data_IF_957925543478
#
_entry.id   IF_957925543478
#
_cell.length_a   1.000
_cell.length_b   1.000
_cell.length_c   1.000
_cell.angle_alpha   90.00
_cell.angle_beta   90.00
_cell.angle_gamma   90.00
#
_symmetry.space_group_name_H-M   'P 1'
#
loop_
_entity.id
_entity.type
_entity.pdbx_description
1 polymer ?
#
# COMPACT_ATOMS: atom_id res chain seq x y z
N UNK A 1 13.88 -41.66 -57.94
CA UNK A 1 14.33 -43.00 -57.86
C UNK A 1 15.83 -43.37 -56.97
N UNK A 2 15.61 -44.09 -56.13
CA UNK A 2 14.93 -44.63 -55.32
C UNK A 2 15.63 -45.26 -53.90
N UNK A 3 15.65 -44.87 -52.64
CA UNK A 3 15.45 -45.74 -51.62
C UNK A 3 15.79 -45.80 -50.15
N UNK A 4 15.70 -46.13 -49.14
CA UNK A 4 14.05 -46.71 -48.57
C UNK A 4 14.39 -46.30 -47.36
N UNK A 5 13.27 -46.32 -46.32
CA UNK A 5 13.06 -46.65 -45.52
C UNK A 5 12.65 -48.36 -44.99
N UNK A 6 13.60 -48.64 -43.76
CA UNK A 6 13.26 -49.50 -43.12
C UNK A 6 12.72 -49.69 -41.71
N UNK A 7 11.67 -49.48 -41.54
CA UNK A 7 11.05 -50.04 -39.87
C UNK A 7 10.88 -50.84 -40.02
N UNK A 8 11.21 -51.46 -38.89
CA UNK A 8 10.50 -52.76 -38.37
C UNK A 8 10.86 -52.85 -36.71
N UNK A 9 9.78 -53.02 -36.24
CA UNK A 9 9.27 -53.29 -34.64
C UNK A 9 9.71 -54.28 -34.16
N UNK A 10 10.56 -54.21 -32.59
CA UNK A 10 10.29 -55.23 -31.52
C UNK A 10 9.73 -55.04 -30.36
N UNK A 11 9.02 -55.17 -29.93
CA UNK A 11 7.83 -55.16 -28.66
C UNK A 11 8.91 -56.08 -27.50
N UNK A 12 8.59 -55.27 -26.30
CA UNK A 12 8.56 -55.77 -24.87
C UNK A 12 9.97 -56.18 -23.91
N UNK A 13 10.08 -55.81 -23.31
CA UNK A 13 10.90 -55.91 -21.46
C UNK A 13 10.71 -54.92 -20.63
N UNK A 14 10.01 -55.20 -20.15
CA UNK A 14 9.98 -54.27 -18.44
C UNK A 14 10.83 -54.39 -17.87
N UNK A 15 11.31 -53.05 -17.37
CA UNK A 15 11.67 -53.15 -15.81
C UNK A 15 12.71 -51.36 -15.44
N UNK A 16 12.15 -50.84 -14.82
CA UNK A 16 13.09 -50.16 -13.64
C UNK A 16 14.39 -48.67 -14.76
N UNK A 17 13.71 -47.49 -13.66
CA UNK A 17 14.27 -46.51 -13.95
C UNK A 17 15.38 -46.59 -13.59
N UNK A 18 16.43 -45.94 -14.22
CA UNK A 18 17.95 -45.44 -13.38
C UNK A 18 17.88 -44.35 -12.92
N UNK A 19 18.11 -43.83 -11.54
CA UNK A 19 18.85 -42.71 -11.01
C UNK A 19 19.80 -42.86 -11.25
N UNK A 20 20.24 -41.60 -11.53
CA UNK A 20 21.46 -41.09 -11.82
C UNK A 20 21.93 -41.60 -10.57
N UNK A 21 23.60 -41.93 -10.67
CA UNK A 21 24.65 -41.99 -9.98
C UNK A 21 25.84 -41.30 -10.33
N UNK A 22 26.11 -40.11 -9.67
CA UNK A 22 27.42 -39.81 -9.49
C UNK A 22 28.04 -39.36 -7.83
N UNK A 23 29.09 -39.97 -7.80
CA UNK A 23 29.39 -40.23 -7.08
C UNK A 23 30.94 -39.20 -6.45
N UNK A 24 30.91 -38.59 -5.44
CA UNK A 24 31.85 -37.31 -5.29
C UNK A 24 32.70 -37.98 -3.99
N UNK A 25 33.97 -38.51 -4.40
CA UNK A 25 35.19 -38.10 -3.60
C UNK A 25 35.10 -38.96 -2.10
N UNK A 26 34.99 -40.02 -2.16
CA UNK A 26 35.31 -40.92 -0.74
C UNK A 26 36.04 -40.21 0.20
N UNK A 27 35.62 -39.86 1.06
CA UNK A 27 35.61 -39.40 2.81
C UNK A 27 34.60 -40.00 3.71
N UNK A 28 35.24 -41.16 4.38
CA UNK A 28 34.47 -41.39 5.91
C UNK A 28 33.54 -41.51 6.03
N UNK A 29 32.90 -42.82 6.34
CA UNK A 29 32.69 -43.34 7.27
C UNK A 29 31.48 -43.19 8.53
N UNK A 30 29.98 -43.19 8.55
CA UNK A 30 29.77 -43.84 9.47
C UNK A 30 29.01 -43.18 10.53
N UNK A 31 27.54 -42.99 10.14
CA UNK A 31 26.12 -43.05 11.72
C UNK A 31 25.79 -44.07 10.97
N UNK A 32 25.01 -45.07 11.35
CA UNK A 32 23.96 -46.07 10.81
C UNK A 32 22.75 -45.09 11.04
N UNK A 33 21.62 -45.81 9.71
CA UNK A 33 20.42 -45.09 9.67
C UNK A 33 20.16 -45.37 11.20
N UNK A 34 19.25 -44.18 11.74
CA UNK A 34 18.49 -44.51 13.26
C UNK A 34 16.99 -45.56 12.97
N UNK A 35 16.84 -46.38 13.22
CA UNK A 35 15.77 -47.26 13.16
C UNK A 35 14.62 -46.76 13.93
N UNK A 36 13.85 -45.90 13.35
CA UNK A 36 12.57 -45.41 13.15
C UNK A 36 12.15 -46.34 11.82
N UNK A 37 10.93 -46.96 12.18
CA UNK A 37 10.31 -47.78 11.47
C UNK A 37 9.33 -46.35 10.53
N UNK A 38 8.70 -46.96 9.51
CA UNK A 38 7.66 -45.95 8.88
C UNK A 38 6.89 -46.03 9.71
N UNK A 39 6.20 -44.58 9.47
CA UNK A 39 4.98 -44.03 10.49
C UNK A 39 4.45 -44.31 9.06
N UNK A 40 2.85 -45.51 9.17
CA UNK A 40 2.15 -44.78 8.02
C UNK A 40 1.20 -43.96 8.39
N UNK A 41 0.98 -43.15 7.50
CA UNK A 41 -0.25 -41.88 7.69
C UNK A 41 -1.03 -42.61 6.71
N UNK A 42 -2.04 -42.83 7.76
CA UNK A 42 -3.26 -43.26 6.46
C UNK A 42 -3.76 -44.27 6.68
N UNK A 43 -4.70 -44.82 8.23
CA UNK A 43 -5.60 -45.70 8.18
C UNK A 43 -6.86 -45.06 8.80
N UNK A 44 -7.70 -45.25 7.91
CA UNK A 44 -9.28 -44.98 8.19
C UNK A 44 -9.48 -45.01 9.30
N UNK A 45 -10.32 -44.58 10.58
CA UNK A 45 -10.45 -45.06 11.31
C UNK A 45 -12.54 -44.74 11.45
N UNK A 46 -12.88 -46.76 11.12
CA UNK A 46 -14.00 -46.88 10.63
C UNK A 46 -14.67 -46.67 11.81
N UNK A 47 -16.14 -46.16 11.82
CA UNK A 47 -17.03 -45.53 12.51
C UNK A 47 -17.31 -46.57 13.56
N UNK A 48 -18.36 -46.66 14.88
CA UNK A 48 -18.87 -47.19 15.89
C UNK A 48 -20.21 -48.33 15.32
N UNK A 49 -20.07 -49.33 15.43
CA UNK A 49 -20.94 -50.55 14.75
C UNK A 49 -22.03 -50.49 15.44
N UNK A 50 -22.97 -49.79 15.34
CA UNK A 50 -24.66 -49.81 15.78
C UNK A 50 -24.89 -51.31 15.98
N UNK A 51 -25.16 -51.78 16.99
CA UNK A 51 -25.97 -53.16 16.76
C UNK A 51 -26.90 -53.28 16.17
N UNK A 52 -27.46 -54.44 15.16
CA UNK A 52 -28.41 -55.01 14.59
C UNK A 52 -29.33 -55.35 15.65
N UNK A 53 -30.36 -54.78 15.43
CA UNK A 53 -31.73 -55.24 15.99
C UNK A 53 -32.28 -55.51 14.74
N UNK A 54 -33.29 -56.34 14.63
CA UNK A 54 -34.15 -56.85 13.73
C UNK A 54 -35.49 -56.71 13.90
N UNK A 55 -36.15 -55.08 13.45
CA UNK A 55 -37.42 -54.80 13.77
C UNK A 55 -37.96 -53.91 12.88
N UNK A 56 -38.83 -54.53 12.06
CA UNK A 56 -40.13 -54.36 11.07
C UNK A 56 -39.37 -52.92 10.40
N UNK A 57 -39.68 -53.02 9.22
CA UNK A 57 -39.68 -52.16 8.10
C UNK A 57 -40.50 -51.13 8.25
N UNK A 58 -41.07 -50.38 8.94
CA UNK A 58 -41.97 -48.67 8.80
C UNK A 58 -41.86 -47.85 7.57
N UNK A 59 -42.26 -48.31 6.85
CA UNK A 59 -42.25 -47.20 5.20
C UNK A 59 -41.89 -45.66 6.46
N UNK A 60 -41.37 -44.85 6.78
CA UNK A 60 -41.50 -43.78 6.62
C UNK A 60 -41.96 -42.67 5.97
N UNK A 61 -43.23 -42.10 5.96
CA UNK A 61 -43.52 -41.45 5.06
C UNK A 61 -42.64 -40.51 4.20
N UNK A 62 -42.98 -40.20 3.37
CA UNK A 62 -41.87 -38.98 2.90
C UNK A 62 -42.10 -37.86 3.35
N UNK A 63 -41.80 -37.36 3.96
CA UNK A 63 -41.97 -35.36 4.59
C UNK A 63 -42.19 -34.98 3.13
N UNK A 64 -43.22 -34.57 2.89
CA UNK A 64 -43.52 -33.51 1.87
C UNK A 64 -43.19 -32.56 2.52
N UNK A 65 -41.75 -31.93 2.51
CA UNK A 65 -41.24 -30.43 2.90
C UNK A 65 -42.20 -29.36 2.16
N UNK A 66 -42.83 -28.83 3.17
CA UNK A 66 -44.03 -27.91 2.81
C UNK A 66 -42.58 -26.54 2.21
N UNK A 67 -43.04 -26.29 0.67
CA UNK A 67 -42.61 -25.32 0.28
C UNK A 67 -42.75 -23.98 0.73
N UNK A 68 -42.15 -23.46 1.53
CA UNK A 68 -42.25 -22.28 1.95
C UNK A 68 -42.55 -21.23 0.96
N UNK A 69 -43.81 -20.73 0.82
CA UNK A 69 -44.08 -19.52 0.02
C UNK A 69 -42.79 -18.71 -0.15
N UNK A 70 -42.29 -18.57 -1.30
CA UNK A 70 -41.24 -16.96 -1.54
C UNK A 70 -41.66 -16.27 -1.29
N UNK A 71 -41.46 -14.95 -0.40
CA UNK A 71 -42.09 -13.83 -0.33
C UNK A 71 -42.28 -13.34 -1.42
N UNK A 72 -43.75 -12.76 -2.10
CA UNK A 72 -44.27 -12.54 -3.56
C UNK A 72 -43.22 -11.20 -3.54
N UNK A 73 -42.59 -10.51 -2.84
CA UNK A 73 -42.12 -9.25 -2.93
C UNK A 73 -40.66 -8.97 -2.40
N UNK A 74 -39.88 -9.14 -3.39
CA UNK A 74 -38.54 -8.84 -3.21
C UNK A 74 -38.31 -7.20 -3.16
N UNK A 75 -38.40 -6.71 -1.88
CA UNK A 75 -38.43 -5.37 -1.99
C UNK A 75 -36.84 -4.92 -1.72
N UNK A 76 -36.65 -4.37 -3.38
CA UNK A 76 -34.91 -3.97 -2.90
C UNK A 76 -34.95 -3.08 -1.97
N UNK A 77 -34.19 -3.17 -1.06
CA UNK A 77 -33.41 -2.37 0.39
C UNK A 77 -33.04 -1.34 -0.69
N UNK A 78 -32.84 0.14 -0.58
CA UNK A 78 -32.18 0.91 -1.44
C UNK A 78 -31.08 0.81 -0.73
N UNK A 79 -29.65 0.43 -1.49
CA UNK A 79 -28.17 0.61 -0.75
C UNK A 79 -28.17 1.68 -0.49
N UNK A 80 -27.78 2.23 0.92
CA UNK A 80 -27.32 2.93 1.39
C UNK A 80 -26.43 3.07 1.42
N UNK A 81 -25.12 3.80 0.38
CA UNK A 81 -24.24 4.10 -0.05
C UNK A 81 -23.33 5.24 1.16
N UNK A 82 -22.56 3.94 2.09
CA UNK A 82 -21.40 4.78 3.48
C UNK A 82 -20.95 6.12 2.89
N UNK A 83 -21.48 6.85 3.61
CA UNK A 83 -20.70 8.83 3.43
C UNK A 83 -19.08 8.50 2.69
N UNK A 84 -18.37 7.49 3.64
CA UNK A 84 -16.90 7.09 2.85
C UNK A 84 -17.24 6.38 1.63
N UNK A 85 -18.22 5.84 0.65
CA UNK A 85 -17.68 5.21 -0.28
C UNK A 85 -18.63 6.15 -0.92
N UNK A 86 -19.73 6.87 -0.69
CA UNK A 86 -19.38 7.90 -1.91
C UNK A 86 -18.37 8.99 -1.98
N UNK A 87 -17.69 9.28 -1.04
CA UNK A 87 -16.47 10.13 -1.46
C UNK A 87 -15.58 9.42 -2.18
N UNK A 88 -15.55 8.20 -2.11
CA UNK A 88 -14.20 7.13 -3.09
C UNK A 88 -14.83 7.33 -4.42
N UNK A 89 -16.09 6.90 -4.93
CA UNK A 89 -16.78 6.82 -6.23
C UNK A 89 -16.72 7.92 -6.44
N UNK A 90 -17.24 9.57 -5.76
CA UNK A 90 -17.60 10.45 -6.52
C UNK A 90 -15.65 10.77 -7.27
N UNK A 91 -14.61 10.42 -6.18
CA UNK A 91 -13.56 11.03 -6.51
C UNK A 91 -12.73 9.63 -7.89
N UNK A 92 -13.14 8.35 -7.64
CA UNK A 92 -13.01 7.80 -8.93
C UNK A 92 -13.59 8.08 -9.86
N UNK A 93 -14.64 8.65 -10.07
CA UNK A 93 -15.33 9.09 -11.05
C UNK A 93 -14.80 10.03 -12.12
N UNK A 94 -14.21 11.47 -10.70
CA UNK A 94 -14.19 12.48 -11.42
C UNK A 94 -12.85 12.34 -11.80
N UNK A 95 -11.66 11.76 -11.55
CA UNK A 95 -10.44 11.25 -11.98
C UNK A 95 -10.72 10.27 -13.06
N UNK A 96 -11.36 9.49 -12.96
CA UNK A 96 -11.54 8.61 -14.42
C UNK A 96 -12.17 9.44 -15.86
N UNK A 97 -12.54 10.68 -16.02
CA UNK A 97 -13.04 11.41 -16.43
C UNK A 97 -11.69 12.18 -17.18
N UNK A 98 -11.17 12.69 -16.02
CA UNK A 98 -9.91 13.32 -16.46
C UNK A 98 -8.58 12.37 -17.20
N UNK A 99 -8.75 11.39 -16.45
CA UNK A 99 -7.31 10.41 -17.03
C UNK A 99 -7.86 9.85 -18.18
N UNK A 100 -9.42 9.74 -18.81
CA UNK A 100 -10.11 9.83 -19.80
C UNK A 100 -9.77 10.76 -21.15
N UNK A 101 -9.94 11.66 -20.69
CA UNK A 101 -9.61 13.31 -21.10
C UNK A 101 -8.18 13.51 -21.42
N UNK A 102 -6.99 13.06 -20.84
CA UNK A 102 -5.98 13.14 -20.57
C UNK A 102 -5.52 12.16 -21.31
N UNK A 103 -5.70 10.99 -21.45
CA UNK A 103 -4.63 9.31 -22.44
C UNK A 103 -5.63 9.39 -23.69
N UNK A 104 -6.53 9.39 -23.45
CA UNK A 104 -7.75 9.23 -25.04
C UNK A 104 -7.90 10.20 -25.74
N UNK A 105 -8.20 11.56 -25.20
CA UNK A 105 -8.50 12.62 -26.20
C UNK A 105 -6.69 13.32 -26.75
N UNK A 106 -5.92 13.23 -25.41
CA UNK A 106 -4.60 14.04 -25.61
C UNK A 106 -3.59 13.06 -25.99
N UNK A 107 -3.39 11.82 -25.44
CA UNK A 107 -2.72 11.14 -25.62
C UNK A 107 -1.40 11.41 -24.77
N UNK A 108 -1.91 11.95 -23.55
CA UNK A 108 -0.39 12.00 -22.94
C UNK A 108 -0.60 11.00 -21.70
N UNK A 109 0.75 10.20 -21.79
CA UNK A 109 0.91 9.02 -21.06
C UNK A 109 2.47 9.10 -20.43
N UNK A 110 2.88 9.03 -19.16
CA UNK A 110 4.37 9.00 -19.02
C UNK A 110 4.93 7.69 -19.71
N UNK A 111 5.80 7.78 -19.93
CA UNK A 111 6.98 6.46 -21.08
C UNK A 111 6.71 4.98 -19.92
N UNK A 112 6.91 5.64 -18.24
CA UNK A 112 7.11 4.62 -17.00
C UNK A 112 5.88 4.09 -17.02
N UNK A 113 4.88 4.59 -16.95
CA UNK A 113 3.07 4.15 -17.02
C UNK A 113 2.54 3.10 -18.01
N UNK A 114 3.28 3.42 -19.59
CA UNK A 114 3.44 2.36 -20.39
C UNK A 114 4.25 1.36 -20.28
N UNK A 115 5.01 1.23 -20.02
CA UNK A 115 6.47 0.43 -19.48
C UNK A 115 5.66 -0.56 -18.36
N UNK A 116 4.90 -0.08 -17.46
CA UNK A 116 4.44 -0.80 -16.80
C UNK A 116 2.96 -1.65 -17.63
N UNK A 117 2.55 -1.00 -17.98
CA UNK A 117 1.37 -1.88 -18.43
C UNK A 117 1.76 -2.98 -20.00
N UNK A 118 3.02 -2.41 -20.58
CA UNK A 118 3.64 -3.34 -21.16
C UNK A 118 4.43 -4.93 -20.80
N UNK A 119 5.05 -4.49 -19.49
CA UNK A 119 5.13 -5.22 -18.56
C UNK A 119 3.99 -6.38 -18.32
N UNK A 120 2.82 -5.56 -17.51
CA UNK A 120 1.89 -6.46 -16.95
C UNK A 120 1.03 -7.70 -18.26
N UNK A 121 1.26 -6.82 -19.97
CA UNK A 121 0.59 -7.38 -20.90
C UNK A 121 1.78 -8.44 -21.13
N UNK A 122 2.93 -8.17 -20.89
CA UNK A 122 4.38 -9.87 -20.99
C UNK A 122 3.75 -11.02 -20.48
N UNK A 123 3.32 -10.86 -19.03
CA UNK A 123 3.10 -11.35 -18.26
C UNK A 123 1.88 -12.47 -18.27
N UNK A 124 1.04 -11.71 -18.74
CA UNK A 124 -0.37 -12.70 -19.74
C UNK A 124 -0.46 -13.15 -21.21
N UNK A 125 0.25 -12.39 -21.82
CA UNK A 125 0.47 -12.67 -23.15
C UNK A 125 1.37 -12.81 -24.29
N UNK A 126 2.77 -13.32 -23.55
CA UNK A 126 4.29 -13.02 -24.35
C UNK A 126 4.30 -14.68 -24.60
N UNK A 127 5.12 -14.91 -25.22
CA UNK A 127 5.45 -16.21 -25.82
C UNK A 127 5.16 -17.20 -24.20
N UNK A 128 6.33 -16.49 -23.42
CA UNK A 128 6.47 -17.67 -22.42
C UNK A 128 5.69 -16.80 -20.80
N UNK A 129 3.98 -17.19 -20.85
CA UNK A 129 3.50 -16.41 -19.73
C UNK A 129 3.95 -17.06 -18.13
N UNK A 130 4.21 -16.08 -17.59
CA UNK A 130 4.80 -16.73 -16.18
C UNK A 130 4.79 -14.82 -15.12
N UNK A 131 4.06 -15.55 -13.75
CA UNK A 131 4.23 -14.44 -12.86
C UNK A 131 5.42 -13.84 -12.34
N UNK A 132 6.80 -13.99 -12.77
CA UNK A 132 7.90 -13.48 -12.74
C UNK A 132 8.29 -12.63 -13.38
N UNK A 133 7.14 -12.67 -14.79
CA UNK A 133 8.00 -11.26 -15.94
C UNK A 133 7.49 -10.27 -15.52
N UNK A 134 6.79 -9.91 -14.32
CA UNK A 134 6.49 -8.61 -13.22
C UNK A 134 7.14 -7.67 -13.35
N UNK A 135 8.59 -8.07 -13.58
CA UNK A 135 9.55 -7.32 -13.68
C UNK A 135 10.94 -7.07 -12.77
N UNK A 136 11.78 -6.75 -13.32
CA UNK A 136 12.89 -6.63 -11.92
C UNK A 136 13.31 -5.37 -12.03
N UNK A 137 12.88 -4.56 -12.73
CA UNK A 137 13.04 -2.89 -12.63
C UNK A 137 12.25 -1.93 -11.48
N UNK A 138 10.71 -2.73 -11.78
CA UNK A 138 10.27 -1.90 -10.84
C UNK A 138 9.17 -3.06 -9.75
N UNK A 139 8.89 -2.04 -8.80
CA UNK A 139 8.30 -3.03 -7.39
C UNK A 139 6.81 -3.96 -8.46
N UNK A 140 6.62 -5.05 -7.71
CA UNK A 140 5.55 -5.83 -8.24
C UNK A 140 4.51 -5.15 -8.03
N UNK A 141 4.23 -4.99 -7.16
CA UNK A 141 2.77 -4.29 -7.08
C UNK A 141 2.61 -2.83 -7.86
N UNK A 142 3.06 -2.54 -8.49
CA UNK A 142 3.29 -1.44 -9.65
C UNK A 142 2.32 -2.29 -11.16
N UNK A 143 2.68 -3.51 -11.13
CA UNK A 143 2.00 -3.98 -12.72
C UNK A 143 0.57 -5.50 -12.17
N UNK A 144 1.22 -5.82 -11.04
CA UNK A 144 -0.17 -6.50 -10.70
C UNK A 144 -1.50 -6.32 -10.92
N UNK A 145 -2.04 -4.61 -10.33
CA UNK A 145 -3.10 -4.54 -10.55
C UNK A 145 -3.59 -4.53 -11.57
N UNK A 146 -2.88 -4.30 -12.53
CA UNK A 146 -3.38 -4.07 -14.18
C UNK A 146 -3.89 -5.96 -14.80
N UNK A 147 -3.16 -6.55 -14.20
CA UNK A 147 -3.48 -8.14 -14.83
C UNK A 147 -4.75 -8.27 -15.46
N UNK A 148 -5.53 -8.17 -13.83
CA UNK A 148 -6.67 -7.66 -14.71
C UNK A 148 -7.85 -7.41 -15.33
N UNK A 149 -7.20 -5.92 -15.83
CA UNK A 149 -7.22 -5.28 -16.74
C UNK A 149 -7.07 -5.05 -17.98
N UNK A 150 -5.67 -6.43 -18.24
CA UNK A 150 -5.17 -6.72 -19.79
C UNK A 150 -5.88 -7.41 -20.45
N UNK A 151 -6.58 -8.24 -19.88
CA UNK A 151 -7.24 -8.94 -21.12
C UNK A 151 -8.65 -8.38 -21.67
N UNK A 152 -9.18 -7.39 -21.29
CA UNK A 152 -9.97 -5.97 -21.69
C UNK A 152 -9.61 -5.78 -23.22
N UNK A 153 -8.00 -5.79 -23.16
CA UNK A 153 -7.82 -5.45 -24.73
C UNK A 153 -8.57 -6.18 -25.61
N UNK A 154 -8.98 -7.17 -25.68
CA UNK A 154 -9.82 -7.76 -26.45
C UNK A 154 -11.00 -7.07 -26.86
N UNK A 155 -11.75 -6.79 -26.02
CA UNK A 155 -12.93 -5.76 -26.08
C UNK A 155 -12.28 -4.45 -26.43
N UNK A 156 -11.69 -3.62 -25.87
CA UNK A 156 -11.40 -1.97 -26.25
C UNK A 156 -9.59 -2.33 -26.47
N UNK A 157 -9.01 -2.51 -27.31
CA UNK A 157 -7.78 -2.36 -27.52
C UNK A 157 -6.87 -1.09 -26.97
N UNK A 158 -7.59 -0.05 -26.56
CA UNK A 158 -6.72 1.05 -26.28
C UNK A 158 -6.75 1.21 -24.78
N UNK A 159 -7.25 0.25 -24.18
CA UNK A 159 -7.10 -0.13 -22.75
C UNK A 159 -5.37 -0.53 -22.35
N UNK A 160 -4.78 -1.12 -23.28
CA UNK A 160 -3.35 -1.63 -23.68
C UNK A 160 -2.52 -0.85 -24.50
N UNK A 161 -2.94 -0.14 -25.47
CA UNK A 161 -2.35 0.67 -26.20
C UNK A 161 -2.24 1.85 -26.29
N UNK A 162 -3.04 2.43 -25.39
CA UNK A 162 -2.80 3.69 -25.29
C UNK A 162 -2.01 3.96 -23.55
N UNK A 163 -1.84 2.59 -23.04
CA UNK A 163 -1.73 2.47 -21.44
C UNK A 163 -2.67 3.14 -20.11
N UNK A 164 -3.76 3.00 -20.95
CA UNK A 164 -5.34 3.56 -20.06
C UNK A 164 -5.47 2.74 -18.68
N UNK A 165 -5.27 1.30 -18.70
CA UNK A 165 -5.15 0.30 -17.85
C UNK A 165 -4.34 1.26 -16.46
N UNK A 166 -3.02 1.54 -16.88
CA UNK A 166 -2.83 2.04 -16.13
C UNK A 166 -3.28 3.53 -15.23
N UNK A 167 -4.12 4.00 -16.14
CA UNK A 167 -4.54 5.51 -15.55
C UNK A 167 -5.85 4.99 -14.66
N UNK A 168 -6.34 4.10 -15.08
CA UNK A 168 -7.20 3.48 -14.27
C UNK A 168 -7.32 2.95 -12.81
N UNK A 169 -5.59 2.19 -12.72
CA UNK A 169 -5.44 1.91 -11.66
C UNK A 169 -4.49 3.08 -10.30
N UNK A 170 -4.13 3.99 -11.32
CA UNK A 170 -3.89 5.33 -10.52
C UNK A 170 -5.34 5.94 -9.96
N UNK A 171 -6.22 6.06 -10.96
CA UNK A 171 -7.37 6.77 -10.15
C UNK A 171 -7.91 6.22 -9.56
N UNK A 172 -8.19 4.89 -9.22
CA UNK A 172 -8.91 4.45 -8.06
C UNK A 172 -8.07 4.30 -6.59
N UNK A 173 -6.66 3.59 -6.97
CA UNK A 173 -5.69 4.18 -5.37
C UNK A 173 -5.64 5.02 -5.24
N UNK A 174 -5.60 6.36 -6.11
CA UNK A 174 -5.73 7.73 -5.58
C UNK A 174 -7.57 8.06 -4.67
N UNK A 175 -8.55 7.70 -5.71
CA UNK A 175 -9.84 7.70 -4.77
C UNK A 175 -9.70 6.98 -3.68
N UNK A 176 -9.03 6.44 -3.40
CA UNK A 176 -8.63 4.80 -2.40
C UNK A 176 -8.18 5.93 -1.25
N UNK A 177 -6.93 7.06 -1.70
CA UNK A 177 -6.21 7.78 -0.76
C UNK A 177 -7.19 8.95 -0.51
N UNK A 178 -7.96 9.68 -1.10
CA UNK A 178 -9.00 10.27 -0.61
C UNK A 178 -10.12 10.00 0.40
N UNK A 179 -10.23 8.66 0.23
CA UNK A 179 -11.36 8.01 1.21
C UNK A 179 -10.49 7.78 2.53
N UNK A 180 -9.26 7.16 2.55
CA UNK A 180 -8.64 7.39 3.95
C UNK A 180 -7.92 8.63 4.33
N UNK A 181 -7.94 9.81 3.60
CA UNK A 181 -7.63 10.71 4.34
C UNK A 181 -9.15 11.43 5.23
N UNK A 182 -10.34 11.25 4.42
CA UNK A 182 -11.56 11.33 5.13
C UNK A 182 -12.01 10.24 6.47
N UNK A 183 -11.62 9.10 5.86
CA UNK A 183 -11.65 8.21 7.09
C UNK A 183 -10.69 8.40 8.33
N UNK A 184 -9.57 9.07 8.04
CA UNK A 184 -8.28 9.46 9.33
C UNK A 184 -8.67 10.26 10.04
N UNK A 185 -9.46 11.48 9.19
CA UNK A 185 -9.63 13.07 9.90
C UNK A 185 -10.75 12.84 10.53
N UNK A 186 -11.84 11.60 10.30
CA UNK A 186 -13.23 11.25 11.13
C UNK A 186 -12.74 10.46 12.83
N UNK A 187 -11.82 9.81 11.98
CA UNK A 187 -10.72 9.08 13.12
C UNK A 187 -9.70 9.95 14.28
N UNK A 188 -9.64 11.21 14.08
CA UNK A 188 -9.32 12.49 14.57
C UNK A 188 -10.34 13.33 15.42
N UNK A 189 -11.84 12.72 15.04
CA UNK A 189 -12.81 13.54 15.46
C UNK A 189 -12.98 14.62 14.91
N UNK A 190 -12.17 15.19 13.87
CA UNK A 190 -12.38 16.31 12.98
C UNK A 190 -14.23 16.11 12.90
N UNK A 191 -15.13 17.04 12.84
CA UNK A 191 -16.14 18.03 12.58
C UNK A 191 -16.09 17.77 10.97
N UNK A 192 -17.47 17.72 10.91
CA UNK A 192 -18.00 16.82 9.16
C UNK A 192 -17.65 18.21 8.36
N UNK A 193 -17.73 19.73 8.78
CA UNK A 193 -17.63 20.24 7.74
C UNK A 193 -15.62 20.43 7.48
N UNK A 194 -14.90 20.64 8.26
CA UNK A 194 -13.28 20.83 8.06
C UNK A 194 -13.02 19.41 7.63
N UNK A 195 -13.41 18.29 8.19
CA UNK A 195 -13.40 17.67 7.18
C UNK A 195 -13.40 17.29 5.60
N UNK A 196 -14.32 17.95 5.55
CA UNK A 196 -15.06 17.60 4.34
C UNK A 196 -14.08 18.58 3.51
N UNK A 197 -13.93 19.78 3.61
CA UNK A 197 -12.63 20.88 3.14
C UNK A 197 -11.37 20.06 3.03
N UNK A 198 -10.97 19.92 3.99
CA UNK A 198 -9.50 19.41 3.69
C UNK A 198 -9.63 17.78 2.94
N UNK A 199 -10.43 17.27 3.23
CA UNK A 199 -10.64 16.38 2.01
C UNK A 199 -10.66 16.78 0.46
N UNK A 200 -11.81 17.44 0.43
CA UNK A 200 -11.57 18.02 -1.11
C UNK A 200 -10.53 18.63 -1.69
N UNK A 201 -9.84 19.68 -0.67
CA UNK A 201 -8.88 20.30 -0.39
C UNK A 201 -7.55 19.12 -1.27
N UNK A 202 -7.30 18.35 -0.28
CA UNK A 202 -6.32 16.68 -1.11
C UNK A 202 -6.78 16.42 -2.09
N UNK A 203 -7.96 16.28 -2.52
CA UNK A 203 -8.43 15.33 -3.93
C UNK A 203 -8.22 16.24 -5.09
N UNK A 204 -8.35 17.70 -4.72
CA UNK A 204 -7.83 18.45 -5.81
C UNK A 204 -6.96 19.45 -5.61
N UNK A 205 -6.04 19.03 -5.28
CA UNK A 205 -4.43 19.46 -5.07
C UNK A 205 -3.64 18.89 -6.30
N UNK A 206 -3.34 19.89 -7.32
CA UNK A 206 -2.82 20.15 -8.90
C UNK A 206 -2.06 18.54 -8.66
N UNK A 207 -0.88 18.33 -7.93
CA UNK A 207 0.44 16.84 -7.62
C UNK A 207 -1.09 15.62 -7.82
N UNK A 208 -2.08 16.08 -6.46
CA UNK A 208 -2.60 14.58 -6.59
C UNK A 208 -3.34 14.70 -7.21
N UNK A 209 -4.17 15.31 -8.44
CA UNK A 209 -5.15 15.33 -9.66
C UNK A 209 -3.92 14.59 -10.80
N UNK A 210 -2.87 15.06 -10.76
CA UNK A 210 -1.87 14.84 -12.00
C UNK A 210 -1.11 13.32 -11.58
N UNK A 211 -1.05 12.50 -10.17
CA UNK A 211 -0.70 11.37 -10.04
C UNK A 211 -2.25 10.36 -9.88
N UNK A 212 -3.19 11.12 -9.98
CA UNK A 212 -4.42 10.29 -10.22
C UNK A 212 -4.56 9.91 -11.31
N UNK A 213 -4.00 10.27 -12.25
CA UNK A 213 -4.39 10.51 -14.00
C UNK A 213 -3.75 9.56 -14.57
N UNK A 214 -2.28 9.50 -13.84
CA UNK A 214 -1.30 9.77 -15.31
C UNK A 214 -0.91 7.92 -14.93
N UNK A 215 -1.15 7.33 -13.91
CA UNK A 215 -0.81 5.42 -13.89
C UNK A 215 0.36 5.47 -13.80
N UNK A 216 1.01 6.62 -13.29
CA UNK A 216 2.12 6.54 -12.02
C UNK A 216 2.04 5.88 -10.57
N UNK A 217 3.14 5.35 -9.93
CA UNK A 217 3.26 4.35 -8.47
C UNK A 217 2.57 5.20 -7.30
N UNK A 218 2.90 6.61 -7.43
CA UNK A 218 2.52 7.38 -6.17
C UNK A 218 0.93 7.65 -5.50
N UNK A 219 0.28 6.86 -6.59
CA UNK A 219 -0.96 7.01 -6.30
C UNK A 219 -1.42 5.66 -4.93
N UNK A 220 -0.35 4.56 -5.26
CA UNK A 220 -0.50 3.30 -4.66
C UNK A 220 0.69 3.52 -3.34
N UNK A 221 1.55 4.43 -3.26
CA UNK A 221 2.10 4.82 -2.44
C UNK A 221 1.42 5.39 -1.48
N UNK A 222 0.68 6.71 -1.87
CA UNK A 222 -0.04 7.58 -0.77
C UNK A 222 -1.40 6.44 0.17
N UNK A 223 -2.11 5.89 -0.84
CA UNK A 223 -2.88 4.81 -0.46
C UNK A 223 -2.73 3.78 0.50
N UNK A 224 -1.38 2.97 0.12
CA UNK A 224 -0.95 2.65 1.58
C UNK A 224 -0.71 2.82 2.97
N UNK A 225 -0.01 3.92 2.48
CA UNK A 225 1.12 4.85 3.81
C UNK A 225 -0.02 5.65 4.46
N UNK A 226 -1.35 5.63 3.50
CA UNK A 226 -2.48 6.19 4.50
C UNK A 226 -3.23 5.33 5.29
N UNK A 227 -3.41 4.20 4.85
CA UNK A 227 -3.56 3.06 5.79
C UNK A 227 -2.97 2.77 6.80
N UNK A 228 -1.36 2.52 6.39
CA UNK A 228 -0.76 2.59 7.42
C UNK A 228 -0.74 3.71 8.48
N UNK A 229 -0.87 4.63 8.65
CA UNK A 229 -0.95 5.98 9.17
C UNK A 229 -2.48 5.68 9.82
N UNK A 230 -3.49 5.62 9.50
CA UNK A 230 -4.64 5.33 10.46
C UNK A 230 -4.59 4.21 11.37
N UNK A 231 -4.08 2.99 10.76
CA UNK A 231 -4.14 1.74 11.60
C UNK A 231 -2.77 1.97 12.79
N UNK A 232 -2.12 2.62 12.56
CA UNK A 232 -0.80 2.80 13.95
C UNK A 232 -1.50 3.84 14.73
N UNK A 233 -2.00 4.74 13.73
CA UNK A 233 -2.61 6.10 14.58
C UNK A 233 -3.99 5.18 15.77
N UNK A 234 -4.59 4.35 15.17
CA UNK A 234 -5.37 3.39 16.10
C UNK A 234 -5.05 2.88 17.09
N UNK A 235 -3.91 1.91 16.72
CA UNK A 235 -3.46 1.06 17.83
C UNK A 235 -2.36 1.87 18.86
N UNK A 236 -1.73 3.10 18.55
CA UNK A 236 -1.74 4.22 19.71
C UNK A 236 -2.59 4.55 20.37
N UNK A 237 -3.51 4.42 19.95
CA UNK A 237 -5.26 5.30 20.66
C UNK A 237 -5.41 4.19 21.38
N UNK A 238 -5.92 2.98 20.86
CA UNK A 238 -6.68 1.85 21.49
C UNK A 238 -6.00 0.53 21.67
N UNK A 239 -4.24 0.48 21.51
CA UNK A 239 -3.65 -0.67 21.31
C UNK A 239 -4.19 -2.04 21.02
N UNK A 240 -5.37 -1.59 20.12
CA UNK A 240 -5.86 -3.25 19.75
C UNK A 240 -4.63 -4.29 18.63
N UNK A 241 -4.44 -5.03 19.22
CA UNK A 241 -2.91 -5.74 18.09
C UNK A 241 -3.15 -5.79 17.17
N UNK A 242 -4.52 -6.38 16.23
CA UNK A 242 -5.08 -6.35 14.69
C UNK A 242 -4.62 -5.36 13.82
N UNK A 243 -4.73 -3.89 14.32
CA UNK A 243 -4.41 -2.87 13.80
C UNK A 243 -2.56 -2.96 13.39
N UNK A 244 -1.76 -3.46 14.29
CA UNK A 244 -0.37 -3.34 13.69
C UNK A 244 -0.70 -4.68 12.27
N UNK A 245 -1.36 -5.74 12.47
CA UNK A 245 -1.09 -6.92 11.06
C UNK A 245 -1.83 -5.64 10.17
N UNK A 246 -2.67 -5.01 9.83
CA UNK A 246 -3.15 -4.16 9.26
C UNK A 246 -2.24 -3.67 8.30
N UNK A 247 -1.50 -2.65 9.75
CA UNK A 247 -0.28 -1.69 9.48
C UNK A 247 1.24 -2.45 8.93
N UNK A 248 0.58 -3.33 8.74
CA UNK A 248 2.55 -4.16 8.39
C UNK A 248 1.73 -4.66 7.10
N UNK A 249 0.81 -5.06 6.84
CA UNK A 249 0.17 -5.42 5.42
C UNK A 249 0.33 -4.11 4.69
N UNK A 250 0.03 -3.12 5.00
CA UNK A 250 -0.14 -1.83 4.22
C UNK A 250 1.08 -0.89 4.51
N UNK A 251 2.05 -1.51 4.92
CA UNK A 251 3.33 -1.00 4.61
C UNK A 251 4.29 -1.34 3.77
N UNK A 252 4.27 -3.20 3.95
CA UNK A 252 4.41 -4.11 2.76
C UNK A 252 3.64 -4.02 1.21
N UNK A 253 2.61 -3.47 1.55
CA UNK A 253 1.79 -2.97 -0.10
C UNK A 253 2.37 -1.71 -0.52
N UNK A 254 2.98 -0.69 0.69
CA UNK A 254 3.63 0.65 -0.09
C UNK A 254 5.21 0.34 -0.48
N UNK A 255 5.57 -0.78 -0.14
CA UNK A 255 7.13 -1.35 -0.23
C UNK A 255 7.16 -1.85 -1.65
N UNK A 256 6.08 -2.73 -1.56
CA UNK A 256 5.95 -3.15 -2.89
C UNK A 256 5.53 -2.49 -4.25
N UNK A 257 5.25 -1.27 -3.52
CA UNK A 257 4.86 -0.49 -4.92
C UNK A 257 6.01 0.66 -4.80
N UNK A 258 6.61 1.02 -4.01
CA UNK A 258 7.47 1.68 -3.91
C UNK A 258 8.60 1.76 -3.05
N UNK A 259 10.06 1.49 -3.02
CA UNK A 259 10.85 1.22 -1.90
C UNK A 259 11.47 2.06 -0.71
N UNK A 260 10.88 3.56 -1.16
CA UNK A 260 10.82 4.43 -0.38
C UNK A 260 10.16 4.54 0.91
N UNK A 261 9.24 3.60 0.43
CA UNK A 261 8.55 2.62 2.11
C UNK A 261 9.19 1.88 2.83
N UNK A 262 10.29 1.96 2.69
CA UNK A 262 11.05 1.23 3.64
C UNK A 262 11.70 2.38 4.63
N UNK A 263 11.68 3.46 4.82
CA UNK A 263 12.02 4.08 5.74
C UNK A 263 10.33 4.39 6.59
N UNK A 264 9.07 4.85 6.26
CA UNK A 264 8.02 4.55 7.23
C UNK A 264 8.07 2.95 7.95
N UNK A 265 8.35 2.25 7.22
CA UNK A 265 8.24 0.95 7.80
C UNK A 265 9.33 0.64 8.94
N UNK A 266 10.55 1.06 8.81
CA UNK A 266 11.78 1.35 10.11
C UNK A 266 10.83 1.91 11.26
N UNK A 267 10.50 3.72 10.81
CA UNK A 267 10.26 4.50 11.57
C UNK A 267 8.85 3.82 12.52
N UNK A 268 8.18 3.32 11.75
CA UNK A 268 6.97 2.30 12.60
C UNK A 268 7.31 1.60 13.71
N UNK A 269 8.35 0.40 13.43
CA UNK A 269 8.69 -0.30 14.07
C UNK A 269 9.73 0.19 15.41
N UNK A 270 10.43 1.56 15.40
CA UNK A 270 10.40 2.50 16.54
C UNK A 270 9.38 2.59 17.09
N UNK A 271 8.54 3.10 16.40
CA UNK A 271 7.41 3.96 17.80
C UNK A 271 6.39 2.68 18.01
N UNK A 272 6.36 1.31 17.41
CA UNK A 272 6.12 0.25 18.13
C UNK A 272 7.22 0.05 19.24
N UNK A 273 7.76 -0.47 18.56
CA UNK A 273 8.90 -0.80 19.82
C UNK A 273 8.67 0.30 21.32
N UNK A 274 9.19 1.43 20.96
CA UNK A 274 8.72 2.39 22.02
C UNK A 274 7.65 2.68 22.85
N UNK A 275 6.49 2.75 21.82
CA UNK A 275 5.20 2.63 22.69
C UNK A 275 5.25 1.26 23.45
N UNK A 276 5.76 0.44 22.96
CA UNK A 276 5.44 -0.99 23.77
C UNK A 276 6.11 -0.92 24.88
N UNK A 277 7.67 -0.82 25.15
CA UNK A 277 8.07 -0.15 26.22
C UNK A 277 7.89 0.60 27.25
N UNK A 278 7.48 1.82 27.08
CA UNK A 278 6.51 2.62 27.45
C UNK A 278 5.46 2.44 28.48
N UNK A 279 4.81 1.37 27.55
CA UNK A 279 3.44 0.73 28.38
C UNK A 279 3.54 -0.34 29.25
N UNK A 280 4.79 -0.94 28.71
CA UNK A 280 5.64 -1.97 29.89
C UNK A 280 5.82 -1.89 30.83
N UNK A 281 6.12 -0.40 31.11
CA UNK A 281 7.18 -0.08 32.49
C UNK A 281 5.77 0.40 33.82
N UNK A 282 4.59 -0.06 33.18
CA UNK A 282 3.46 -0.29 34.22
C UNK A 282 3.21 -1.58 34.72
N UNK A 283 3.73 -2.79 33.91
CA UNK A 283 3.45 -4.41 34.08
C UNK A 283 4.83 -5.05 33.65
N UNK A 284 4.68 -5.58 35.06
CA UNK A 284 6.18 -6.08 35.25
C UNK A 284 5.90 -7.19 34.66
N UNK A 285 6.87 -8.58 33.43
CA UNK A 285 6.85 -9.73 33.48
C UNK A 285 5.72 -10.63 32.22
N UNK A 286 5.91 -9.84 30.91
CA UNK A 286 6.23 -11.23 30.26
C UNK A 286 5.58 -11.12 28.72
N UNK A 287 6.43 -11.59 27.65
CA UNK A 287 5.74 -11.27 26.56
C UNK A 287 7.07 -10.32 25.55
N UNK A 288 8.10 -10.84 25.73
CA UNK A 288 8.54 -10.65 24.34
C UNK A 288 9.56 -11.48 23.88
N UNK A 289 8.44 -11.77 23.36
CA UNK A 289 8.89 -13.46 22.54
C UNK A 289 8.34 -13.47 21.34
N UNK A 290 8.61 -12.79 20.05
CA UNK A 290 8.37 -12.86 18.84
C UNK A 290 9.53 -12.79 18.19
N UNK A 291 9.55 -13.78 17.49
CA UNK A 291 11.27 -14.50 16.68
C UNK A 291 10.86 -13.24 15.35
N UNK A 292 12.51 -12.21 16.32
CA UNK A 292 12.58 -11.46 14.65
C UNK A 292 14.07 -12.52 13.80
N UNK A 293 12.69 -13.15 12.46
CA UNK A 293 13.30 -13.07 12.00
C UNK A 293 14.03 -12.63 10.79
N UNK A 294 15.42 -12.58 10.54
CA UNK A 294 16.31 -11.81 9.89
C UNK A 294 15.96 -10.55 9.28
N UNK A 295 15.49 -9.54 9.53
CA UNK A 295 14.50 -8.77 8.74
C UNK A 295 15.43 -7.79 7.53
N UNK A 296 16.72 -8.39 7.65
CA UNK A 296 17.60 -7.71 6.45
C UNK A 296 18.28 -8.21 5.09
N UNK A 297 17.88 -9.28 5.28
CA UNK A 297 17.88 -10.07 3.78
C UNK A 297 18.10 -8.84 2.75
N UNK A 298 16.52 -8.42 2.58
CA UNK A 298 16.46 -7.29 1.19
C UNK A 298 17.23 -6.25 1.17
N UNK A 299 18.41 -5.90 1.82
CA UNK A 299 18.47 -4.65 2.22
C UNK A 299 19.70 -4.66 1.39
N UNK A 300 20.86 -5.79 0.65
CA UNK A 300 21.84 -5.44 -0.67
C UNK A 300 21.10 -5.32 -2.05
N UNK A 301 20.07 -4.93 -2.25
CA UNK A 301 19.71 -4.47 -3.77
C UNK A 301 20.29 -3.65 -4.10
N UNK A 302 20.86 -4.02 -5.16
CA UNK A 302 21.94 -3.05 -6.28
C UNK A 302 20.35 -2.42 -7.19
N UNK A 303 19.42 -2.78 -6.87
CA UNK A 303 18.38 -2.45 -8.13
C UNK A 303 17.10 -1.14 -7.86
N UNK A 304 17.08 -0.84 -7.11
CA UNK A 304 16.29 0.70 -6.57
C UNK A 304 16.44 1.45 -7.97
N UNK A 305 16.04 2.91 -7.75
CA UNK A 305 16.30 4.22 -8.35
C UNK A 305 17.81 4.39 -8.63
N UNK A 306 18.80 3.85 -7.65
CA UNK A 306 19.90 3.92 -7.95
C UNK A 306 20.77 3.61 -9.99
N UNK A 307 20.01 2.39 -10.28
CA UNK A 307 20.96 2.00 -11.18
C UNK A 307 19.83 2.80 -12.65
N UNK A 308 18.89 3.45 -12.13
CA UNK A 308 17.88 4.57 -13.32
C UNK A 308 18.99 5.94 -13.66
N UNK A 309 19.18 6.30 -11.84
CA UNK A 309 20.25 7.15 -12.36
C UNK A 309 21.92 6.89 -12.67
N UNK A 310 22.34 5.80 -12.11
CA UNK A 310 23.17 6.02 -12.42
C UNK A 310 23.40 5.11 -14.46
N UNK A 311 22.27 5.17 -15.10
CA UNK A 311 22.14 4.76 -16.24
C UNK A 311 22.04 5.86 -16.93
N UNK A 312 21.08 7.13 -16.70
CA UNK A 312 21.12 8.51 -16.72
C UNK A 312 22.26 9.63 -16.43
N UNK A 313 23.11 8.52 -15.89
CA UNK A 313 24.22 9.41 -15.49
C UNK A 313 25.38 9.26 -16.62
N UNK A 314 25.46 8.21 -16.79
CA UNK A 314 26.19 7.48 -18.17
C UNK A 314 25.66 8.06 -19.01
N UNK A 315 24.40 8.14 -19.37
CA UNK A 315 23.99 8.95 -20.80
C UNK A 315 23.82 10.10 -20.97
N UNK A 316 24.60 11.14 -19.51
CA UNK A 316 24.50 12.81 -19.97
C UNK A 316 23.39 13.30 -19.37
N UNK A 317 22.17 12.86 -19.03
CA UNK A 317 20.76 13.47 -18.58
C UNK A 317 21.23 14.70 -17.57
N UNK A 318 20.82 15.49 -17.80
CA UNK A 318 20.82 17.03 -17.02
C UNK A 318 20.43 16.48 -15.10
N UNK A 319 19.06 16.06 -15.71
CA UNK A 319 18.83 15.97 -13.94
C UNK A 319 19.05 14.80 -13.08
N UNK A 320 20.25 14.06 -13.67
CA UNK A 320 20.87 13.12 -13.06
C UNK A 320 22.10 13.63 -12.81
N UNK A 321 22.84 14.86 -13.17
CA UNK A 321 23.78 15.34 -12.48
C UNK A 321 23.77 16.81 -11.96
N UNK A 322 22.69 17.24 -11.14
CA UNK A 322 22.18 17.90 -10.06
C UNK A 322 22.67 18.22 -9.35
N UNK A 323 22.42 16.31 -8.08
CA UNK A 323 22.92 15.83 -7.29
C UNK A 323 24.45 15.88 -6.84
N UNK A 324 25.34 15.77 -8.55
CA UNK A 324 27.05 15.98 -8.39
C UNK A 324 27.27 17.21 -8.00
N UNK A 325 26.47 18.01 -7.67
CA UNK A 325 27.04 19.32 -7.24
C UNK A 325 27.30 20.21 -6.38
N UNK A 326 27.29 18.88 -5.50
CA UNK A 326 27.44 19.04 -3.65
C UNK A 326 25.91 18.96 -2.81
N UNK A 327 26.24 19.13 -1.74
CA UNK A 327 25.28 18.39 -0.61
C UNK A 327 24.61 20.05 -0.59
N UNK A 328 24.93 20.93 -0.32
CA UNK A 328 24.70 22.28 0.13
C UNK A 328 23.58 22.40 -1.14
N UNK A 329 24.15 22.89 -2.54
CA UNK A 329 22.58 23.08 -3.61
C UNK A 329 21.81 22.11 -3.50
N UNK A 330 21.95 20.67 -3.51
CA UNK A 330 21.24 19.59 -3.69
C UNK A 330 20.36 19.79 -2.06
N UNK A 331 20.83 20.29 -0.89
CA UNK A 331 19.84 20.68 0.30
C UNK A 331 18.73 21.84 -0.09
N UNK A 332 19.51 22.67 -0.71
CA UNK A 332 18.71 24.32 -0.64
C UNK A 332 17.47 23.86 -1.82
N UNK A 333 17.87 23.09 -3.09
CA UNK A 333 16.63 22.94 -4.05
C UNK A 333 15.41 21.61 -3.30
N UNK A 334 16.29 20.75 -2.76
CA UNK A 334 15.21 19.88 -1.85
C UNK A 334 14.12 20.75 -1.11
N UNK A 335 14.74 21.54 -0.64
CA UNK A 335 13.87 22.39 0.51
C UNK A 335 12.90 23.24 -0.18
N UNK A 336 13.46 24.19 -1.30
CA UNK A 336 12.41 24.79 -2.55
C UNK A 336 11.29 23.88 -3.22
N UNK A 337 11.70 23.07 -3.30
CA UNK A 337 10.90 21.67 -4.15
C UNK A 337 9.72 21.17 -2.89
N UNK A 338 10.04 21.19 -1.90
CA UNK A 338 9.26 20.51 -0.63
C UNK A 338 8.70 22.31 -0.68
N UNK A 339 8.87 23.20 -0.44
CA UNK A 339 7.95 24.52 -0.56
C UNK A 339 7.13 25.07 -1.30
N UNK A 340 7.59 24.29 -3.05
CA UNK A 340 6.90 24.78 -3.52
C UNK A 340 5.51 23.89 -3.91
N UNK A 341 5.66 22.60 -3.61
CA UNK A 341 4.37 21.45 -3.03
C UNK A 341 3.81 22.24 -2.09
N UNK A 342 4.23 22.24 -0.67
CA UNK A 342 3.77 22.80 0.73
C UNK A 342 4.47 24.10 0.79
N UNK A 343 4.42 25.31 0.79
CA UNK A 343 4.69 26.04 1.07
C UNK A 343 4.94 26.95 2.87
N UNK A 344 4.26 25.95 3.34
CA UNK A 344 4.16 25.71 4.70
C UNK A 344 4.55 24.16 5.78
N UNK A 345 4.80 23.00 4.56
CA UNK A 345 5.16 22.17 5.17
C UNK A 345 6.30 22.34 6.72
N UNK A 346 7.16 23.49 6.25
CA UNK A 346 7.78 23.23 7.84
C UNK A 346 7.58 23.93 8.65
N UNK A 347 7.09 25.17 8.59
CA UNK A 347 5.97 25.66 9.76
C UNK A 347 4.97 24.24 10.08
N UNK A 348 4.58 23.85 9.84
CA UNK A 348 3.38 22.33 9.98
C UNK A 348 4.53 21.56 10.79
N UNK A 349 5.60 21.31 10.12
CA UNK A 349 6.30 20.64 10.80
C UNK A 349 6.33 21.09 12.41
N UNK A 350 6.94 21.28 12.20
CA UNK A 350 7.44 22.79 13.53
C UNK A 350 6.72 22.38 14.74
N UNK A 351 5.35 22.84 14.21
CA UNK A 351 4.09 23.26 15.08
C UNK A 351 3.70 21.68 15.47
N UNK A 352 3.52 20.38 14.17
CA UNK A 352 3.08 19.29 14.67
C UNK A 352 4.18 18.66 15.74
N UNK A 353 5.59 18.84 15.67
CA UNK A 353 6.72 18.86 16.62
C UNK A 353 5.97 19.57 17.66
N UNK A 354 6.36 20.65 17.98
CA UNK A 354 5.61 21.58 19.05
C UNK A 354 4.27 20.78 20.08
N UNK A 355 3.56 20.28 19.06
CA UNK A 355 2.35 20.11 19.40
C UNK A 355 2.26 18.73 20.06
N UNK A 356 3.33 17.77 19.08
CA UNK A 356 3.50 16.44 19.77
C UNK A 356 4.24 16.50 20.94
N UNK A 357 5.18 17.28 21.17
CA UNK A 357 6.13 17.31 22.72
C UNK A 357 5.54 17.97 23.50
N UNK A 358 4.99 19.28 23.47
CA UNK A 358 3.61 20.19 24.02
C UNK A 358 2.40 19.36 24.80
N UNK A 359 1.98 18.24 23.99
CA UNK A 359 0.76 17.69 23.98
C UNK A 359 0.85 15.72 24.48
N UNK A 360 1.71 15.41 24.25
CA UNK A 360 1.56 14.08 23.97
C UNK A 360 0.21 13.91 23.13
N UNK A 361 -0.21 13.90 22.36
CA UNK A 361 -0.92 13.81 21.47
C UNK A 361 -0.70 12.41 20.21
N UNK A 362 -1.02 11.06 20.83
CA UNK A 362 -0.63 9.96 19.79
C UNK A 362 -0.91 10.03 18.85
N UNK A 363 -1.77 10.96 18.73
CA UNK A 363 -2.53 11.19 17.10
C UNK A 363 -1.15 11.88 15.76
N UNK A 364 -0.72 12.41 16.32
CA UNK A 364 0.46 13.54 15.46
C UNK A 364 1.83 12.34 15.07
N UNK A 365 2.20 11.04 16.36
CA UNK A 365 2.86 10.66 15.90
C UNK A 365 2.92 9.33 14.97
N UNK A 366 1.86 9.34 14.82
CA UNK A 366 1.83 8.11 13.28
C UNK A 366 1.85 8.86 11.82
N UNK A 367 1.03 10.14 11.79
CA UNK A 367 1.59 10.60 10.42
C UNK A 367 2.70 11.16 10.28
N UNK A 368 3.80 11.65 11.57
CA UNK A 368 4.58 12.11 11.60
C UNK A 368 5.97 11.33 11.25
N UNK A 369 5.72 9.48 11.99
CA UNK A 369 6.55 8.62 12.15
C UNK A 369 6.72 8.15 10.36
N UNK A 370 5.34 8.01 9.66
CA UNK A 370 4.85 7.48 8.00
C UNK A 370 5.56 8.46 7.12
N UNK A 371 5.04 9.54 6.91
CA UNK A 371 5.41 10.30 6.19
C UNK A 371 6.43 11.52 5.92
N UNK A 372 7.11 11.63 7.54
CA UNK A 372 8.19 12.26 7.78
C UNK A 372 9.00 11.30 7.27
N UNK A 373 9.22 10.03 7.87
CA UNK A 373 10.02 9.26 7.50
C UNK A 373 10.38 8.70 5.86
N UNK A 374 9.31 8.97 5.11
CA UNK A 374 9.53 9.15 3.72
C UNK A 374 10.19 10.16 3.16
N UNK A 375 9.74 11.54 3.33
CA UNK A 375 10.30 12.78 3.54
C UNK A 375 11.63 12.47 3.70
N UNK A 376 12.25 12.22 4.77
CA UNK A 376 13.76 12.22 5.24
C UNK A 376 14.51 11.12 4.26
N UNK A 377 14.05 9.97 4.21
CA UNK A 377 14.50 9.42 3.31
C UNK A 377 15.14 9.26 1.93
N UNK A 378 13.51 10.21 1.33
CA UNK A 378 13.57 10.93 0.32
C UNK A 378 14.86 11.93 0.59
N UNK A 379 15.24 12.76 1.05
CA UNK A 379 16.28 13.40 1.29
C UNK A 379 17.30 13.10 0.86
N UNK A 380 17.67 11.85 1.92
CA UNK A 380 18.75 11.16 2.20
C UNK A 380 19.21 10.76 0.75
N UNK A 381 18.56 10.14 0.02
CA UNK A 381 18.85 9.09 -0.91
C UNK A 381 18.97 10.19 -2.18
N UNK A 382 18.33 11.64 -2.30
CA UNK A 382 18.76 12.78 -3.10
C UNK A 382 19.97 13.33 -2.56
N UNK A 383 20.32 13.88 -1.57
CA UNK A 383 22.03 14.35 -1.45
C UNK A 383 22.68 13.17 -1.47
N UNK A 384 22.45 11.91 -1.46
CA UNK A 384 23.29 11.02 -2.21
C UNK A 384 23.19 10.84 -3.31
N UNK A 385 22.64 11.58 -4.28
CA UNK A 385 22.79 11.35 -5.80
C UNK A 385 21.95 10.15 -5.96
N UNK A 386 21.59 8.74 -5.30
CA UNK A 386 20.54 8.30 -5.88
C UNK A 386 18.82 8.03 -6.26
N UNK A 387 18.51 9.69 -6.59
CA UNK A 387 17.29 9.78 -6.76
C UNK A 387 17.43 10.82 -7.45
N UNK A 388 16.66 10.81 -8.74
CA UNK A 388 16.57 12.38 -9.23
C UNK A 388 15.24 13.18 -8.87
N UNK A 389 15.87 14.61 -8.89
CA UNK A 389 15.45 16.21 -8.32
C UNK A 389 13.48 16.29 -8.54
N UNK A 390 12.69 15.50 -9.26
CA UNK A 390 11.63 15.89 -9.59
C UNK A 390 10.64 15.64 -8.04
N UNK A 391 9.74 16.86 -8.29
CA UNK A 391 8.46 17.22 -7.46
C UNK A 391 7.90 15.82 -6.73
N UNK A 392 7.89 14.86 -7.53
CA UNK A 392 7.00 13.96 -7.39
C UNK A 392 7.56 12.71 -5.98
N UNK A 393 8.91 13.23 -5.50
CA UNK A 393 9.50 12.23 -4.57
C UNK A 393 9.22 13.39 -2.89
N UNK A 394 8.62 13.87 -3.40
CA UNK A 394 7.72 15.15 -1.94
C UNK A 394 6.43 15.12 -2.05
N UNK A 395 5.50 14.27 -2.76
CA UNK A 395 4.27 14.02 -2.95
C UNK A 395 3.79 13.99 -1.53
N UNK A 396 4.77 13.13 -0.25
CA UNK A 396 4.16 12.65 0.27
C UNK A 396 4.03 13.69 1.80
N UNK A 397 4.63 15.20 1.78
CA UNK A 397 4.18 15.99 2.37
C UNK A 397 2.62 16.82 2.54
N UNK A 398 1.93 16.23 1.27
CA UNK A 398 0.57 16.85 1.15
C UNK A 398 -0.18 16.30 1.78
N UNK A 399 -0.07 14.70 2.13
CA UNK A 399 -1.19 14.41 3.37
C UNK A 399 -0.47 14.23 4.57
N UNK A 400 1.06 14.72 4.84
CA UNK A 400 1.17 14.65 6.28
C UNK A 400 0.73 16.29 6.35
N UNK A 401 0.74 17.14 5.65
CA UNK A 401 0.38 18.27 6.05
C UNK A 401 -1.65 18.43 6.76
N UNK A 402 -2.13 17.70 5.19
CA UNK A 402 -3.55 17.47 5.59
C UNK A 402 -3.89 16.74 7.20
N UNK A 403 -3.29 15.59 7.12
CA UNK A 403 -3.62 14.81 8.89
C UNK A 403 -2.86 15.60 9.63
N UNK A 404 -1.62 16.42 9.58
CA UNK A 404 -1.34 17.27 11.17
C UNK A 404 -2.22 18.23 11.19
N UNK A 405 -2.88 19.13 9.89
CA UNK A 405 -3.75 19.88 10.58
C UNK A 405 -5.17 19.26 11.00
N UNK A 406 -5.69 17.73 10.66
CA UNK A 406 -6.73 17.31 11.15
C UNK A 406 -6.50 16.52 12.74
N UNK A 407 -5.03 16.82 13.06
CA UNK A 407 -4.78 16.71 14.95
C UNK A 407 -4.90 17.67 15.84
N UNK A 408 -4.75 18.76 15.13
CA UNK A 408 -5.29 20.23 15.14
C UNK A 408 -6.44 20.85 15.64
N UNK A 409 -7.68 19.61 14.98
CA UNK A 409 -9.00 20.59 14.68
C UNK A 409 -9.60 20.05 16.46
N UNK A 410 -10.41 20.18 16.22
CA UNK A 410 -11.05 19.98 17.85
C UNK A 410 -12.04 18.59 17.79
N UNK A 411 -11.99 18.07 18.48
CA UNK A 411 -12.45 16.30 18.99
C UNK A 411 -13.93 16.48 19.11
N UNK A 412 -14.58 16.12 18.42
CA UNK A 412 -16.47 16.35 18.49
C UNK A 412 -17.02 15.01 18.47
N UNK A 413 -16.09 13.66 18.94
CA UNK A 413 -16.62 12.98 19.33
C UNK A 413 -17.33 12.96 20.52
N UNK A 414 -18.57 12.05 20.97
CA UNK A 414 -19.39 12.06 22.04
C UNK A 414 -18.10 11.45 23.12
N UNK A 415 -17.87 12.56 24.34
CA UNK A 415 -17.06 12.24 25.12
C UNK A 415 -18.27 11.22 25.92
N UNK A 416 -17.44 9.40 26.13
CA UNK A 416 -17.95 8.57 27.33
C UNK A 416 -18.27 9.90 28.30
N UNK A 417 -19.66 9.89 29.06
CA UNK A 417 -19.76 10.21 30.14
C UNK A 417 -18.09 9.87 31.15
N UNK A 418 -17.52 10.75 31.22
CA UNK A 418 -16.49 10.41 32.38
C UNK A 418 -16.45 11.64 33.39
N UNK A 419 -16.91 11.63 34.82
CA UNK A 419 -17.28 12.04 36.19
C UNK A 419 -16.40 12.98 36.34
N UNK A 420 -15.41 13.91 35.58
CA UNK A 420 -14.72 14.72 35.70
C UNK A 420 -15.11 15.81 35.43
N UNK A 421 -15.45 17.08 36.61
CA UNK A 421 -15.75 18.18 36.75
C UNK A 421 -15.00 19.02 35.37
N UNK A 422 -15.74 20.34 34.79
CA UNK A 422 -15.07 20.97 34.42
C UNK A 422 -14.49 22.02 34.57
N UNK A 423 -12.76 21.96 34.48
CA UNK A 423 -11.86 22.56 34.54
C UNK A 423 -11.38 24.15 33.27
N UNK A 424 -12.16 25.40 33.92
CA UNK A 424 -12.45 26.75 32.89
C UNK A 424 -10.89 26.78 32.81
N UNK A 425 -9.78 26.42 31.67
CA UNK A 425 -8.91 27.20 31.17
C UNK A 425 -8.68 27.41 29.73
N UNK A 426 -9.53 28.28 28.85
CA UNK A 426 -9.24 29.40 27.63
C UNK A 426 -7.88 29.60 27.67
N UNK A 427 -7.13 28.65 26.95
CA UNK A 427 -6.58 29.62 25.40
C UNK A 427 -6.52 28.72 24.60
N UNK A 428 -7.35 27.78 24.41
CA UNK A 428 -7.69 26.88 23.15
C UNK A 428 -8.05 27.17 22.06
N UNK A 429 -8.91 28.29 21.83
CA UNK A 429 -9.59 28.86 20.55
C UNK A 429 -8.73 29.46 19.66
N UNK A 430 -7.73 30.44 20.48
CA UNK A 430 -7.03 31.35 19.02
C UNK A 430 -5.86 31.03 18.35
N UNK A 431 -5.24 30.08 19.05
CA UNK A 431 -3.80 29.13 18.21
C UNK A 431 -4.66 27.95 17.53
N UNK A 432 -5.46 27.55 17.81
CA UNK A 432 -6.49 26.65 17.02
C UNK A 432 -6.52 27.32 15.68
N UNK A 433 -7.58 28.55 15.95
CA UNK A 433 -7.72 29.28 14.37
C UNK A 433 -6.93 30.04 13.61
N UNK A 434 -5.95 30.45 14.60
CA UNK A 434 -4.64 31.00 13.67
C UNK A 434 -4.32 29.77 13.21
N UNK A 435 -3.60 28.68 13.68
CA UNK A 435 -3.06 27.47 13.04
C UNK A 435 -3.80 26.90 11.83
N UNK A 436 -4.99 26.71 12.32
CA UNK A 436 -5.92 26.06 11.09
C UNK A 436 -6.24 27.49 9.52
N UNK A 437 -6.15 28.82 9.86
CA UNK A 437 -6.37 29.80 9.00
C UNK A 437 -5.33 29.66 8.14
N UNK A 438 -4.10 29.82 9.02
CA UNK A 438 -2.70 29.81 7.91
C UNK A 438 -2.99 28.75 6.71
N UNK A 439 -2.77 27.79 7.57
CA UNK A 439 -3.10 26.03 6.60
C UNK A 439 -4.09 25.98 5.83
N UNK A 440 -4.86 26.01 6.07
CA UNK A 440 -6.34 26.22 5.07
C UNK A 440 -5.52 27.45 3.80
N UNK A 441 -5.43 28.57 4.14
CA UNK A 441 -4.76 29.21 2.92
C UNK A 441 -3.51 29.01 2.78
N UNK A 442 -2.93 28.25 3.17
CA UNK A 442 -1.54 27.32 2.50
C UNK A 442 -1.47 26.15 1.68
N UNK A 443 -2.66 25.42 1.42
CA UNK A 443 -3.37 23.95 1.44
C UNK A 443 -4.09 25.17 0.17
N UNK A 444 -5.01 26.20 0.22
CA UNK A 444 -5.69 26.77 -1.19
C UNK A 444 -4.65 27.59 -1.74
N UNK A 445 -3.60 28.10 -1.69
CA UNK A 445 -1.90 28.85 -2.02
C UNK A 445 -1.80 27.59 -3.02
N UNK A 446 -1.31 26.72 -2.40
CA UNK A 446 -0.66 25.35 -3.24
C UNK A 446 -1.88 24.55 -3.81
N UNK A 447 -2.81 25.12 -4.15
CA UNK A 447 -3.78 24.96 -5.08
C UNK A 447 -4.25 25.61 -6.05
N UNK A 448 -3.60 26.73 -6.28
CA UNK A 448 -3.30 27.41 -7.31
C UNK A 448 -2.68 27.12 -8.19
N UNK A 449 -2.94 27.10 -9.46
CA UNK A 449 -1.74 26.78 -10.65
C UNK A 449 -0.32 27.39 -10.20
N UNK A 450 0.73 27.51 -10.16
CA UNK A 450 1.51 27.55 -10.45
C UNK A 450 2.06 27.89 -11.60
N UNK A 451 1.21 28.78 -12.30
CA UNK A 451 2.10 29.61 -13.65
C UNK A 451 3.60 30.42 -13.24
N UNK A 452 4.01 30.31 -14.01
CA UNK A 452 5.33 30.61 -13.61
C UNK A 452 6.62 30.47 -12.47
N UNK A 453 7.36 29.38 -12.70
CA UNK A 453 9.08 29.36 -12.73
C UNK A 453 9.49 28.12 -13.81
#
# INVERSE_FOLDING_TARGET
MPDGWVYRPRRCGLAGSPLLADDVDRRGQGAGPARHGAVEVGEDGSRPRLGRQPGRLAMDAVRVFPVRALPSTIRLRPIRLNAGALIFWLAAGAYLLVAGFTVLALNIVPGDSLSRVGIAERVLFSRDPHLEAIGFVWNPMQSLPLLPLIPLKFLWPDIVRLGFAAAIVSALFMAGAVYQIHATLRDFGAGRLPRLVLTVLFAVHPMILYYAVNGMSEAMLLFFLLIATRQLAGWLSGGHPPQLAYAGLALGGAYLSRYEAIGPAVAAIVVVLAASFIRSRGQHKDRLAAPMGHPFEPFTSVYGNASQVHLAQHQGVAAALESTQGWLPAASMALRRALILEPFALILIVVAVVVAFGKREARVVAPLAVFGAVVAFMLALYLRGALFGELRYFIAVIPAATLLIGTLLPDRRPSRPTSVSPDMTRPRRRVVAVGTTIVLVGLAASALPVAAI
#
